data_IF_893677930474
#
_entry.id   IF_893677930474
#
_cell.length_a   1.000
_cell.length_b   1.000
_cell.length_c   1.000
_cell.angle_alpha   90.00
_cell.angle_beta   90.00
_cell.angle_gamma   90.00
#
_symmetry.space_group_name_H-M   'P 1'
#
loop_
_entity.id
_entity.type
_entity.pdbx_description
1 polymer ?
#
# COMPACT_ATOMS: atom_id res chain seq x y z
N UNK A 1 -2.99 22.27 -7.35
CA UNK A 1 -2.25 21.51 -8.05
C UNK A 1 -2.80 21.40 -9.90
N UNK A 2 -4.07 20.73 -9.85
CA UNK A 2 -4.32 20.64 -11.36
C UNK A 2 -3.51 21.57 -12.23
N UNK A 3 -4.33 22.95 -11.98
CA UNK A 3 -4.18 24.36 -12.78
C UNK A 3 -2.27 24.75 -12.67
N UNK A 4 -1.74 24.49 -11.52
CA UNK A 4 -0.35 24.59 -11.80
C UNK A 4 0.16 24.06 -13.60
N UNK A 5 -0.35 22.93 -13.50
CA UNK A 5 0.20 21.25 -14.70
C UNK A 5 -0.46 21.16 -15.76
N UNK A 6 -1.07 22.78 -15.88
CA UNK A 6 -2.54 22.69 -17.12
C UNK A 6 -3.19 21.69 -17.28
N UNK A 7 -3.59 20.34 -15.95
CA UNK A 7 -4.59 19.31 -15.77
C UNK A 7 -5.92 19.67 -15.70
N UNK A 8 -6.31 21.31 -15.63
CA UNK A 8 -7.55 21.37 -14.70
C UNK A 8 -8.78 21.26 -15.66
N UNK A 9 -8.34 20.93 -17.12
CA UNK A 9 -9.51 20.64 -18.30
C UNK A 9 -9.05 19.88 -18.84
N UNK A 10 -8.19 18.82 -18.14
CA UNK A 10 -8.15 17.20 -18.67
C UNK A 10 -9.03 16.11 -18.52
N UNK A 11 -9.37 15.67 -19.45
CA UNK A 11 -10.63 14.57 -18.95
C UNK A 11 -9.98 13.30 -18.07
N UNK A 12 -10.97 13.20 -17.40
CA UNK A 12 -10.68 12.15 -16.25
C UNK A 12 -10.09 10.67 -16.52
N UNK A 13 -9.73 10.10 -16.10
CA UNK A 13 -9.58 8.39 -15.70
C UNK A 13 -9.64 7.53 -14.59
N UNK A 14 -9.90 6.65 -14.66
CA UNK A 14 -10.58 5.90 -13.40
C UNK A 14 -9.65 5.00 -12.79
N UNK A 15 -8.21 5.08 -12.98
CA UNK A 15 -7.08 4.88 -12.55
C UNK A 15 -6.03 5.65 -12.48
N UNK A 16 -5.24 5.33 -11.80
CA UNK A 16 -3.81 6.26 -12.24
C UNK A 16 -3.13 5.91 -12.67
N UNK A 17 -3.14 4.61 -13.50
CA UNK A 17 -1.79 4.00 -14.28
C UNK A 17 -2.63 2.76 -15.46
N UNK A 18 -2.38 3.26 -16.06
CA UNK A 18 -2.50 2.02 -17.36
C UNK A 18 -2.07 1.16 -16.90
N UNK A 19 -2.28 -0.45 -17.36
CA UNK A 19 -2.14 -2.01 -17.01
C UNK A 19 -0.88 -2.00 -17.52
N UNK A 20 0.53 -2.44 -16.62
CA UNK A 20 2.07 -2.65 -17.19
C UNK A 20 2.18 -3.61 -17.46
N UNK A 21 2.98 -4.34 -18.32
CA UNK A 21 3.32 -5.54 -18.38
C UNK A 21 4.71 -5.37 -18.28
N UNK A 22 5.29 -6.64 -16.96
CA UNK A 22 6.59 -6.97 -16.58
C UNK A 22 7.46 -7.18 -17.72
N UNK A 23 7.21 -7.59 -19.15
CA UNK A 23 8.26 -7.87 -20.31
C UNK A 23 8.94 -6.29 -20.05
N UNK A 24 10.27 -6.81 -20.04
CA UNK A 24 11.03 -5.79 -20.55
C UNK A 24 11.20 -4.66 -21.97
N UNK A 25 10.43 -5.89 -23.15
CA UNK A 25 10.19 -5.09 -24.52
C UNK A 25 9.15 -4.16 -24.12
N UNK A 26 7.79 -4.65 -23.08
CA UNK A 26 6.25 -4.13 -23.59
C UNK A 26 6.56 -3.28 -22.09
N UNK A 27 7.16 -3.33 -21.09
CA UNK A 27 6.98 -2.13 -20.67
C UNK A 27 6.77 -1.10 -20.56
N UNK A 28 6.05 0.04 -20.73
CA UNK A 28 5.31 1.53 -20.86
C UNK A 28 6.13 2.12 -20.24
N UNK A 29 7.08 2.17 -18.72
CA UNK A 29 7.51 2.80 -18.44
C UNK A 29 9.43 2.53 -18.54
N UNK A 30 9.91 1.54 -19.54
CA UNK A 30 10.59 1.18 -19.59
C UNK A 30 11.97 2.26 -19.31
N UNK A 31 13.51 2.49 -19.22
CA UNK A 31 14.15 3.26 -18.64
C UNK A 31 14.53 3.70 -20.56
N UNK A 32 15.27 5.12 -20.43
CA UNK A 32 16.19 5.14 -21.77
C UNK A 32 16.50 4.25 -22.14
N UNK A 33 16.60 4.38 -23.91
CA UNK A 33 17.23 3.33 -24.58
C UNK A 33 18.69 4.53 -24.97
N UNK A 34 19.60 4.43 -25.63
CA UNK A 34 20.41 4.90 -26.02
C UNK A 34 20.14 5.95 -27.35
N UNK A 35 19.61 5.65 -28.39
CA UNK A 35 18.62 6.71 -29.43
C UNK A 35 17.51 7.62 -29.03
N UNK A 36 17.46 7.77 -27.55
CA UNK A 36 16.05 8.13 -27.06
C UNK A 36 16.74 9.40 -26.28
N UNK A 37 15.86 10.84 -26.42
CA UNK A 37 15.91 11.93 -26.23
C UNK A 37 15.37 12.22 -25.02
N UNK A 38 15.99 12.48 -24.16
CA UNK A 38 15.24 13.20 -22.78
C UNK A 38 14.87 14.19 -23.03
N UNK A 39 13.41 14.01 -21.81
CA UNK A 39 12.24 15.18 -21.68
C UNK A 39 13.23 16.44 -21.43
N UNK A 40 12.52 17.27 -22.50
CA UNK A 40 13.18 18.74 -22.26
C UNK A 40 12.59 19.75 -21.04
N UNK A 41 13.65 20.36 -20.59
CA UNK A 41 13.87 21.18 -18.97
C UNK A 41 12.80 21.84 -18.98
N UNK A 42 12.09 22.32 -19.90
CA UNK A 42 10.78 23.23 -19.94
C UNK A 42 9.67 22.52 -19.35
N UNK A 43 9.87 21.01 -19.26
CA UNK A 43 8.50 19.66 -18.77
C UNK A 43 8.98 19.77 -17.27
N UNK A 44 7.56 20.15 -16.17
CA UNK A 44 8.43 20.22 -14.84
C UNK A 44 8.09 18.94 -14.48
N UNK A 45 8.79 18.36 -14.19
CA UNK A 45 8.55 16.35 -13.92
C UNK A 45 9.25 16.56 -12.62
N UNK A 46 10.36 16.88 -12.25
CA UNK A 46 10.71 16.37 -10.89
C UNK A 46 9.94 17.41 -9.61
N UNK A 47 9.28 18.52 -10.13
CA UNK A 47 8.11 19.68 -9.55
C UNK A 47 6.78 19.02 -9.65
N UNK A 48 6.31 17.90 -10.50
CA UNK A 48 5.00 17.09 -10.97
C UNK A 48 5.38 16.05 -9.80
N UNK A 49 6.48 15.51 -9.95
CA UNK A 49 6.98 13.99 -8.78
C UNK A 49 6.84 15.02 -7.37
N UNK A 50 7.23 15.75 -7.06
CA UNK A 50 7.25 16.34 -5.80
C UNK A 50 6.04 16.59 -5.05
N UNK A 51 5.10 17.24 -5.90
CA UNK A 51 4.07 17.38 -5.52
C UNK A 51 3.31 16.41 -5.39
N UNK A 52 2.89 15.04 -6.10
CA UNK A 52 2.18 13.93 -6.42
C UNK A 52 2.86 13.10 -5.24
N UNK A 53 4.14 13.13 -5.05
CA UNK A 53 4.13 12.37 -3.81
C UNK A 53 4.08 12.50 -1.97
N UNK A 54 4.14 14.26 -1.87
CA UNK A 54 3.36 15.15 -0.47
C UNK A 54 2.01 14.18 -0.51
N UNK A 55 0.72 14.22 -1.88
CA UNK A 55 -0.18 14.05 -1.95
C UNK A 55 -0.57 12.32 -1.64
N UNK A 56 0.58 11.66 -1.92
CA UNK A 56 0.70 10.15 -2.42
C UNK A 56 0.81 9.57 -0.73
N UNK A 57 1.95 10.45 0.04
CA UNK A 57 2.39 10.12 1.23
C UNK A 57 0.99 10.96 2.28
N UNK A 58 0.74 11.50 2.14
CA UNK A 58 -0.16 12.47 3.28
C UNK A 58 -1.76 12.19 3.08
N UNK A 59 -2.24 12.09 1.96
CA UNK A 59 -3.75 11.96 2.18
C UNK A 59 -4.64 10.88 0.91
N UNK A 60 -3.73 10.25 0.21
CA UNK A 60 -4.03 9.86 -1.51
C UNK A 60 -2.92 8.46 -1.27
N UNK A 61 -3.60 7.60 -0.54
CA UNK A 61 -2.63 6.32 -0.73
C UNK A 61 -2.64 5.51 -2.34
N UNK A 62 -4.08 5.51 -2.94
CA UNK A 62 -4.25 5.35 -4.40
C UNK A 62 -3.62 5.46 -5.00
N UNK A 63 -2.71 6.89 -4.80
CA UNK A 63 -1.89 6.64 -6.16
C UNK A 63 -0.38 6.83 -5.47
N UNK A 64 -0.17 6.00 -4.78
CA UNK A 64 1.15 5.86 -3.69
C UNK A 64 2.12 4.99 -4.78
N UNK A 65 1.41 3.87 -5.70
CA UNK A 65 2.35 2.92 -6.50
C UNK A 65 2.75 3.85 -7.62
N UNK A 66 1.80 4.36 -8.31
CA UNK A 66 2.20 4.75 -9.47
C UNK A 66 2.99 5.74 -9.30
N UNK A 67 2.92 7.03 -8.26
CA UNK A 67 3.96 7.73 -8.24
C UNK A 67 5.45 7.56 -7.82
N UNK A 68 4.92 6.62 -6.24
CA UNK A 68 6.84 5.92 -6.63
C UNK A 68 7.53 4.69 -7.50
N UNK A 69 6.38 4.11 -8.43
CA UNK A 69 7.27 4.01 -9.99
C UNK A 69 7.69 5.35 -10.80
N UNK A 70 7.06 6.05 -11.08
CA UNK A 70 7.23 7.33 -11.80
C UNK A 70 8.54 8.04 -11.33
N UNK A 71 8.41 7.86 -10.05
CA UNK A 71 9.55 8.77 -9.18
C UNK A 71 11.05 7.85 -9.54
N UNK A 72 11.25 6.58 -9.81
CA UNK A 72 12.34 5.93 -10.36
C UNK A 72 13.24 6.93 -11.78
N UNK A 73 12.32 7.43 -12.15
CA UNK A 73 12.93 8.18 -13.81
C UNK A 73 13.27 9.46 -13.54
N UNK A 74 13.42 10.07 -12.04
CA UNK A 74 13.67 11.32 -12.01
C UNK A 74 15.09 12.01 -12.47
N UNK A 75 15.85 10.99 -13.00
CA UNK A 75 17.17 11.75 -13.04
C UNK A 75 16.90 11.73 -14.72
N UNK A 76 16.62 10.64 -15.57
CA UNK A 76 16.51 10.48 -16.93
C UNK A 76 15.17 10.79 -17.29
N UNK A 77 14.31 11.14 -17.37
CA UNK A 77 12.82 11.45 -17.55
C UNK A 77 12.03 11.33 -19.07
N UNK A 78 11.49 10.46 -19.62
CA UNK A 78 11.10 10.24 -20.85
C UNK A 78 9.91 10.68 -21.29
N UNK A 79 9.28 10.95 -22.21
CA UNK A 79 7.85 11.86 -22.82
C UNK A 79 6.88 10.49 -22.25
N UNK A 80 7.42 9.24 -22.24
CA UNK A 80 6.20 8.16 -21.67
C UNK A 80 6.09 8.32 -20.04
N UNK A 81 7.34 8.62 -19.54
CA UNK A 81 7.18 9.17 -18.16
C UNK A 81 6.45 9.89 -17.60
N UNK A 82 6.17 11.20 -18.51
CA UNK A 82 5.65 12.63 -17.89
C UNK A 82 4.11 11.87 -18.62
N UNK A 83 3.74 10.76 -19.77
CA UNK A 83 2.38 10.41 -19.70
C UNK A 83 1.95 9.24 -18.55
N UNK A 84 2.81 8.94 -18.24
CA UNK A 84 2.28 8.48 -16.66
C UNK A 84 2.02 9.33 -15.91
N UNK A 85 2.61 10.25 -15.63
CA UNK A 85 2.39 11.53 -14.95
C UNK A 85 1.00 12.44 -14.93
N UNK A 86 1.25 12.48 -16.00
CA UNK A 86 -0.49 13.21 -16.79
C UNK A 86 -1.75 12.26 -16.22
N UNK A 87 -1.20 11.05 -16.57
CA UNK A 87 -2.84 9.95 -16.48
C UNK A 87 -2.87 10.11 -15.09
N UNK A 88 -2.22 10.36 -13.67
CA UNK A 88 -2.27 10.21 -12.75
C UNK A 88 -2.87 11.66 -12.30
N UNK A 89 -2.39 12.77 -12.84
CA UNK A 89 -3.08 14.07 -12.47
C UNK A 89 -4.71 13.70 -13.41
N UNK A 90 -4.88 13.11 -14.29
CA UNK A 90 -5.99 12.77 -15.19
C UNK A 90 -6.99 12.09 -14.26
N UNK A 91 -6.28 11.08 -13.10
CA UNK A 91 -7.12 10.21 -11.90
C UNK A 91 -7.66 11.11 -11.08
N UNK A 92 -6.61 12.03 -10.59
CA UNK A 92 -7.15 13.08 -9.28
C UNK A 92 -7.92 14.11 -9.89
N UNK A 93 -8.37 14.93 -11.34
CA UNK A 93 -9.14 15.15 -11.31
C UNK A 93 -10.63 14.42 -11.31
N UNK A 94 -10.80 13.79 -11.42
CA UNK A 94 -11.67 12.34 -11.87
C UNK A 94 -12.01 11.71 -10.38
N UNK A 95 -11.49 12.43 -9.28
CA UNK A 95 -11.66 12.14 -7.66
C UNK A 95 -11.17 13.10 -6.92
N UNK A 96 -11.36 14.25 -6.74
CA UNK A 96 -10.98 15.70 -6.50
C UNK A 96 -11.85 15.31 -5.17
N UNK A 97 -12.73 14.50 -4.88
CA UNK A 97 -14.27 14.38 -4.05
C UNK A 97 -13.44 13.48 -2.80
N UNK A 98 -12.38 12.23 -3.64
CA UNK A 98 -12.11 11.22 -2.76
C UNK A 98 -11.26 11.64 -1.70
N UNK A 99 -11.05 10.87 -0.68
CA UNK A 99 -10.48 10.99 0.31
C UNK A 99 -10.70 9.73 1.35
N UNK A 100 -9.93 9.89 2.41
CA UNK A 100 -9.75 9.18 4.05
C UNK A 100 -10.80 9.35 4.55
N UNK A 101 -11.90 8.65 4.77
CA UNK A 101 -12.76 8.94 5.96
C UNK A 101 -12.91 7.62 7.27
N UNK A 102 -12.75 8.67 8.20
CA UNK A 102 -12.73 8.23 9.71
C UNK A 102 -14.54 8.38 10.38
N UNK A 103 -14.87 7.10 9.99
CA UNK A 103 -16.05 6.97 10.90
C UNK A 103 -16.01 7.39 12.38
N UNK A 104 -17.05 8.09 13.09
CA UNK A 104 -16.81 8.49 14.28
C UNK A 104 -18.42 7.67 14.24
N UNK A 105 -18.04 6.56 15.65
CA UNK A 105 -19.29 5.56 16.11
C UNK A 105 -19.12 6.03 17.64
N UNK A 106 -20.72 6.62 17.65
CA UNK A 106 -20.51 6.35 19.33
C UNK A 106 -20.90 5.37 20.13
N UNK A 107 -20.31 5.17 21.51
CA UNK A 107 -20.08 4.05 22.28
C UNK A 107 -21.16 3.55 22.51
N UNK A 108 -23.09 4.23 21.98
CA UNK A 108 -23.91 3.47 21.80
C UNK A 108 -24.44 2.28 21.49
N UNK A 109 -23.74 1.81 20.06
CA UNK A 109 -24.43 1.30 19.06
C UNK A 109 -24.16 0.07 18.73
N UNK A 110 -23.17 -0.82 20.32
CA UNK A 110 -22.68 -1.62 19.89
C UNK A 110 -23.24 -3.02 20.97
N UNK A 111 -24.90 -2.44 21.25
CA UNK A 111 -26.06 -3.78 21.32
C UNK A 111 -27.05 -4.00 20.68
N UNK A 112 -27.11 -3.60 19.38
CA UNK A 112 -28.09 -3.90 18.37
C UNK A 112 -27.92 -4.65 17.49
N UNK A 113 -26.50 -5.11 17.06
CA UNK A 113 -26.09 -5.71 15.72
C UNK A 113 -26.04 -7.10 16.03
N UNK A 114 -26.77 -8.38 15.98
CA UNK A 114 -27.19 -9.39 16.38
C UNK A 114 -28.31 -9.30 15.45
N UNK A 115 -28.04 -10.65 14.58
CA UNK A 115 -28.87 -11.26 13.80
C UNK A 115 -29.18 -10.50 12.27
N UNK A 116 -28.65 -11.61 11.39
CA UNK A 116 -28.99 -12.05 10.02
C UNK A 116 -27.91 -11.05 8.97
N UNK A 117 -26.54 -12.00 9.27
CA UNK A 117 -25.96 -11.99 7.67
C UNK A 117 -25.71 -13.50 8.00
N UNK A 118 -25.66 -14.06 6.93
CA UNK A 118 -24.90 -15.51 6.71
C UNK A 118 -23.56 -15.64 6.73
N UNK A 119 -22.81 -16.22 7.95
CA UNK A 119 -21.30 -15.93 7.86
C UNK A 119 -20.56 -16.22 6.50
N UNK A 120 -20.59 -15.79 5.90
CA UNK A 120 -19.90 -16.17 4.71
C UNK A 120 -18.27 -15.73 5.23
N UNK A 121 -17.99 -17.95 5.84
CA UNK A 121 -16.51 -18.03 6.47
C UNK A 121 -15.18 -17.30 5.76
N UNK A 122 -15.07 -16.76 4.93
CA UNK A 122 -14.10 -15.65 4.45
C UNK A 122 -14.09 -14.69 3.89
N UNK A 123 -14.59 -13.41 4.47
CA UNK A 123 -14.91 -12.04 4.72
C UNK A 123 -14.17 -11.86 5.79
N UNK A 124 -13.13 -10.55 5.79
CA UNK A 124 -12.23 -10.50 6.63
C UNK A 124 -13.15 -9.23 7.71
N UNK A 125 -13.57 -9.72 8.65
CA UNK A 125 -15.22 -9.17 9.54
C UNK A 125 -14.25 -8.10 10.03
N UNK A 126 -15.50 -6.78 9.81
CA UNK A 126 -15.29 -5.72 10.27
C UNK A 126 -14.70 -5.49 11.46
N UNK A 127 -12.96 -4.59 11.36
CA UNK A 127 -12.55 -4.91 12.64
C UNK A 127 -13.18 -3.23 13.20
N UNK A 128 -13.34 -3.46 15.09
CA UNK A 128 -13.47 -3.02 15.47
C UNK A 128 -13.13 -1.59 15.39
N UNK A 129 -13.63 -0.36 15.90
CA UNK A 129 -12.38 1.08 15.63
C UNK A 129 -11.38 0.90 16.46
N UNK A 130 -10.71 0.42 17.45
CA UNK A 130 -9.86 0.79 18.03
C UNK A 130 -8.99 -0.39 17.73
N UNK A 131 -8.90 -1.17 16.83
CA UNK A 131 -7.90 -2.37 16.51
C UNK A 131 -7.04 -2.28 15.28
N UNK A 132 -6.01 -2.17 15.30
CA UNK A 132 -5.12 -1.92 14.56
C UNK A 132 -4.94 -3.36 13.54
N UNK A 133 -4.78 -3.07 12.08
CA UNK A 133 -4.79 -4.29 11.37
C UNK A 133 -3.72 -3.72 10.31
N UNK A 134 -2.91 -5.28 9.55
CA UNK A 134 -1.77 -4.44 8.59
C UNK A 134 -2.09 -5.26 7.34
N UNK A 135 -1.61 -5.25 6.44
CA UNK A 135 -1.17 -5.99 5.01
C UNK A 135 -0.13 -5.29 4.73
N UNK A 136 0.56 -6.50 4.06
CA UNK A 136 1.51 -6.80 3.62
C UNK A 136 1.66 -7.09 2.09
N UNK A 137 2.41 -7.22 1.11
CA UNK A 137 2.40 -7.50 -0.24
C UNK A 137 3.68 -7.23 -0.69
N UNK A 138 4.35 -7.79 -1.60
CA UNK A 138 5.68 -7.72 -2.52
C UNK A 138 5.30 -7.82 -4.00
N UNK A 139 5.70 -6.88 -4.79
CA UNK A 139 5.68 -6.88 -6.10
C UNK A 139 6.62 -7.50 -7.08
N UNK A 140 6.90 -8.92 -6.62
CA UNK A 140 8.19 -9.68 -7.40
C UNK A 140 8.46 -9.20 -8.59
N UNK A 141 9.89 -8.88 -8.86
CA UNK A 141 10.49 -8.53 -9.98
C UNK A 141 9.53 -7.00 -10.50
N UNK A 142 8.46 -6.51 -10.00
CA UNK A 142 8.10 -5.01 -10.11
C UNK A 142 8.87 -4.21 -11.04
N UNK A 143 10.29 -4.28 -11.18
CA UNK A 143 11.17 -3.46 -12.05
C UNK A 143 11.82 -4.71 -12.81
N UNK A 144 11.39 -4.79 -13.58
CA UNK A 144 12.09 -5.88 -14.79
C UNK A 144 13.48 -5.72 -15.12
N UNK A 145 13.89 -4.30 -15.74
CA UNK A 145 14.90 -3.61 -15.82
C UNK A 145 16.49 -3.65 -14.67
N UNK A 146 16.03 -3.92 -13.53
CA UNK A 146 16.93 -4.05 -12.21
C UNK A 146 16.81 -5.28 -11.51
N UNK A 147 15.78 -6.41 -11.83
CA UNK A 147 15.64 -7.61 -10.80
C UNK A 147 15.08 -7.12 -9.94
N UNK A 148 14.19 -5.82 -9.58
CA UNK A 148 14.21 -5.32 -8.17
C UNK A 148 12.35 -5.97 -7.88
N UNK A 149 12.38 -5.83 -6.48
CA UNK A 149 10.75 -6.05 -5.91
C UNK A 149 9.81 -4.95 -5.73
N UNK A 150 9.12 -4.78 -5.21
CA UNK A 150 8.31 -3.93 -5.11
C UNK A 150 7.61 -4.10 -3.40
N UNK A 151 7.88 -3.03 -2.51
CA UNK A 151 7.41 -3.43 -1.41
C UNK A 151 6.54 -2.52 -1.00
N UNK A 152 4.71 -3.24 -0.81
CA UNK A 152 3.80 -2.46 -0.19
C UNK A 152 3.10 -2.93 1.32
N UNK A 153 2.96 -1.93 2.04
CA UNK A 153 1.78 -2.78 3.13
C UNK A 153 0.96 -0.90 3.20
N UNK A 154 -0.32 -1.50 4.46
CA UNK A 154 -1.10 -0.53 4.80
C UNK A 154 -1.73 -1.18 6.31
N UNK A 155 -1.63 0.07 6.96
CA UNK A 155 -2.26 -0.31 8.07
C UNK A 155 -3.16 0.59 8.29
N UNK A 156 -4.60 -0.19 9.17
CA UNK A 156 -6.01 0.75 8.92
C UNK A 156 -6.25 0.33 10.93
N UNK A 157 -6.89 1.23 11.17
CA UNK A 157 -7.66 1.74 12.15
C UNK A 157 -9.18 1.74 11.52
N UNK A 158 -10.43 1.02 12.37
CA UNK A 158 -11.60 1.47 11.92
C UNK A 158 -11.84 1.35 10.84
N UNK A 159 -11.52 0.44 10.13
CA UNK A 159 -11.34 0.48 8.36
C UNK A 159 -11.06 0.87 7.10
N UNK A 160 -10.29 2.68 8.32
CA UNK A 160 -9.28 3.53 7.41
C UNK A 160 -8.32 3.84 7.54
N UNK A 161 -7.40 3.78 6.54
CA UNK A 161 -5.98 3.95 6.30
C UNK A 161 -5.15 4.58 7.21
N UNK A 162 -3.93 4.66 7.70
CA UNK A 162 -3.36 5.63 8.86
C UNK A 162 -2.14 5.65 8.84
N UNK A 163 -1.57 4.18 7.61
CA UNK A 163 -0.30 4.47 7.39
C UNK A 163 -0.13 3.58 6.12
N UNK A 164 0.75 3.71 5.52
CA UNK A 164 1.19 2.79 4.16
C UNK A 164 2.14 3.55 3.36
N UNK A 165 2.66 1.73 2.92
CA UNK A 165 3.96 2.49 1.50
C UNK A 165 3.73 1.58 0.72
N UNK A 166 4.41 2.67 -0.15
CA UNK A 166 5.17 1.65 -1.47
C UNK A 166 7.03 1.96 -2.00
N UNK A 167 7.35 1.26 -2.19
CA UNK A 167 8.66 1.64 -2.32
C UNK A 167 8.98 0.17 -2.88
N UNK A 168 10.43 0.92 -3.59
CA UNK A 168 11.01 -0.67 -4.36
C UNK A 168 12.05 -1.18 -3.06
N UNK A 169 12.54 -2.56 -3.35
CA UNK A 169 13.22 -3.01 -2.63
C UNK A 169 14.22 -2.44 -2.67
N UNK A 170 15.21 -2.47 -2.05
CA UNK A 170 17.26 -2.39 -1.78
C UNK A 170 17.68 -3.54 -2.41
N UNK A 171 17.18 -4.39 -1.64
CA UNK A 171 17.80 -5.45 -2.04
C UNK A 171 17.18 -6.98 -3.09
N UNK A 172 18.08 -7.81 -3.91
CA UNK A 172 17.03 -8.53 -5.04
C UNK A 172 16.44 -10.06 -4.62
N UNK A 173 15.68 -9.94 -4.71
CA UNK A 173 14.84 -11.38 -3.97
C UNK A 173 15.10 -11.90 -4.75
N UNK A 174 15.96 -13.33 -4.47
CA UNK A 174 15.73 -14.66 -4.87
C UNK A 174 14.59 -15.26 -5.71
N UNK A 175 13.47 -15.18 -4.90
CA UNK A 175 12.56 -15.86 -4.54
C UNK A 175 11.01 -14.90 -4.82
N UNK A 176 10.17 -14.87 -5.18
CA UNK A 176 8.87 -14.34 -4.51
C UNK A 176 9.00 -14.38 -3.34
N UNK A 177 8.71 -15.33 -2.39
CA UNK A 177 9.10 -16.02 -0.94
C UNK A 177 9.89 -14.92 -0.29
N UNK A 178 11.30 -14.74 -0.78
CA UNK A 178 12.17 -13.97 -0.65
C UNK A 178 11.73 -12.41 -0.36
N UNK A 179 10.94 -11.82 -1.63
CA UNK A 179 10.29 -10.48 -1.45
C UNK A 179 9.26 -10.41 -0.95
N UNK A 180 8.32 -11.30 -0.05
CA UNK A 180 7.73 -10.93 0.56
C UNK A 180 8.32 -11.02 2.00
N UNK A 181 8.76 -11.76 2.15
CA UNK A 181 9.86 -11.54 3.59
C UNK A 181 10.26 -10.25 4.13
N UNK A 182 10.97 -9.61 2.80
CA UNK A 182 11.73 -8.54 2.92
C UNK A 182 10.16 -7.20 3.09
N UNK A 183 9.40 -7.36 2.16
CA UNK A 183 8.03 -6.55 2.65
C UNK A 183 7.27 -6.90 4.14
N UNK A 184 7.14 -7.90 4.24
CA UNK A 184 6.61 -8.53 5.58
C UNK A 184 7.50 -7.37 6.60
N UNK A 185 8.63 -7.58 6.82
CA UNK A 185 9.93 -6.96 7.57
C UNK A 185 9.76 -5.57 7.69
N UNK A 186 9.29 -4.78 6.56
CA UNK A 186 8.86 -3.36 6.80
C UNK A 186 8.05 -3.26 7.42
N UNK A 187 6.75 -4.08 7.30
CA UNK A 187 5.25 -3.92 7.78
C UNK A 187 5.68 -3.96 9.06
N UNK A 188 6.34 -5.21 9.36
CA UNK A 188 6.44 -5.42 10.74
C UNK A 188 7.11 -3.92 11.53
N UNK A 189 8.23 -3.30 11.14
CA UNK A 189 9.11 -2.48 11.86
C UNK A 189 7.84 -1.34 11.71
N UNK A 190 7.16 -0.72 10.99
CA UNK A 190 5.98 -0.01 10.72
C UNK A 190 5.02 -0.19 12.33
N UNK A 191 4.29 -1.52 12.07
CA UNK A 191 3.28 -2.00 13.50
C UNK A 191 3.96 -1.54 14.80
N UNK A 192 5.40 -2.28 14.59
CA UNK A 192 5.99 -1.69 16.24
C UNK A 192 5.91 -0.69 16.09
N UNK A 193 6.21 0.53 16.16
CA UNK A 193 5.80 1.61 15.50
C UNK A 193 4.89 2.23 15.87
N UNK A 194 3.97 1.95 15.30
CA UNK A 194 2.64 2.36 15.23
C UNK A 194 1.88 1.88 16.77
N UNK A 195 1.84 0.58 17.33
CA UNK A 195 1.71 0.26 18.38
C UNK A 195 2.31 0.50 19.89
N UNK A 196 3.71 1.84 19.42
CA UNK A 196 4.27 2.28 20.36
C UNK A 196 3.60 3.70 20.55
N UNK A 197 3.36 4.12 19.48
CA UNK A 197 2.67 5.68 19.46
C UNK A 197 1.23 5.21 20.06
N UNK A 198 0.35 4.30 19.51
CA UNK A 198 -0.91 4.71 19.75
C UNK A 198 -1.11 4.06 21.39
N UNK A 199 -0.46 3.44 22.03
CA UNK A 199 0.11 3.14 23.17
C UNK A 199 0.15 4.11 23.97
N UNK A 200 1.38 5.20 23.72
CA UNK A 200 1.32 6.36 23.79
C UNK A 200 0.42 7.77 24.00
N UNK A 201 -0.41 7.84 22.99
CA UNK A 201 -1.57 8.60 22.90
C UNK A 201 -2.22 8.05 23.81
N UNK A 202 -3.09 6.98 23.77
CA UNK A 202 -4.38 6.36 24.53
C UNK A 202 -3.92 6.79 25.81
N UNK A 203 -2.25 6.11 26.48
CA UNK A 203 -2.07 6.27 27.77
C UNK A 203 -2.31 8.17 28.37
N UNK A 204 -1.67 9.20 27.81
CA UNK A 204 -1.83 10.18 27.95
C UNK A 204 -3.58 10.48 27.66
N UNK A 205 -3.84 10.28 27.22
CA UNK A 205 -5.66 10.82 26.80
C UNK A 205 -6.58 9.84 28.20
N UNK A 206 -6.06 9.07 28.78
CA UNK A 206 -6.95 8.44 29.90
C UNK A 206 -7.83 7.61 29.77
N UNK A 207 -7.82 7.19 28.12
CA UNK A 207 -8.01 5.60 27.56
C UNK A 207 -7.02 4.52 27.98
N UNK A 208 -7.39 3.32 28.16
CA UNK A 208 -6.82 1.90 28.84
C UNK A 208 -5.68 2.04 27.75
N UNK A 209 -4.61 1.83 28.12
CA UNK A 209 -3.54 1.82 27.89
C UNK A 209 -3.01 0.89 26.73
N UNK A 210 -3.58 -0.54 27.02
CA UNK A 210 -3.16 -1.42 26.44
C UNK A 210 -3.48 -2.39 25.53
N UNK A 211 -3.34 -2.17 24.12
CA UNK A 211 -3.09 -3.66 22.64
C UNK A 211 -2.84 -4.82 23.41
N UNK A 212 -3.73 -5.11 24.04
CA UNK A 212 -3.41 -6.26 24.89
C UNK A 212 -2.92 -7.63 23.96
N UNK A 213 -3.96 -7.49 22.75
CA UNK A 213 -3.79 -8.76 21.33
C UNK A 213 -2.55 -8.49 20.38
N UNK A 214 -1.51 -9.68 19.83
CA UNK A 214 -1.31 -8.95 18.58
C UNK A 214 -1.94 -8.25 18.08
N UNK A 215 -0.59 -7.34 16.97
CA UNK A 215 -1.82 -7.33 15.78
C UNK A 215 -1.76 -8.14 14.62
N UNK A 216 -2.61 -8.25 13.88
CA UNK A 216 -2.95 -9.01 12.69
C UNK A 216 -2.08 -8.09 11.61
N UNK A 217 -1.03 -9.03 10.83
CA UNK A 217 -0.59 -8.37 9.40
C UNK A 217 -1.08 -9.75 8.69
N UNK A 218 -1.41 -9.01 7.84
CA UNK A 218 -2.25 -10.13 6.53
C UNK A 218 -1.40 -9.95 5.28
N UNK A 219 -1.58 -11.46 4.99
CA UNK A 219 -0.10 -12.17 3.89
C UNK A 219 -0.49 -12.88 3.19
N UNK A 220 -0.47 -12.95 1.80
CA UNK A 220 -1.39 -14.10 0.80
C UNK A 220 -0.15 -15.01 0.30
N UNK A 221 0.71 -14.74 0.39
CA UNK A 221 1.89 -16.05 0.28
C UNK A 221 1.76 -17.20 1.08
N UNK A 222 1.43 -17.79 0.80
CA UNK A 222 1.38 -19.37 1.74
C UNK A 222 2.99 -20.14 2.12
N UNK A 223 3.94 -19.91 1.42
CA UNK A 223 5.39 -19.81 1.97
C UNK A 223 5.85 -19.10 2.50
N UNK A 224 5.89 -17.98 2.42
CA UNK A 224 5.81 -16.75 3.06
C UNK A 224 5.62 -17.02 5.03
N UNK A 225 3.61 -17.60 4.76
CA UNK A 225 3.73 -17.70 6.10
C UNK A 225 3.96 -18.93 6.44
N UNK A 226 4.20 -20.22 6.23
CA UNK A 226 4.36 -21.58 6.01
C UNK A 226 5.67 -21.34 6.83
N UNK A 227 6.87 -21.04 6.62
CA UNK A 227 8.47 -20.78 6.40
C UNK A 227 7.88 -19.39 7.99
N UNK A 228 7.25 -18.36 8.28
CA UNK A 228 7.13 -17.99 8.97
C UNK A 228 6.80 -18.92 10.55
N UNK A 229 6.16 -19.57 10.57
CA UNK A 229 5.47 -20.85 11.19
C UNK A 229 6.62 -21.89 11.76
N UNK A 230 6.96 -22.14 10.35
CA UNK A 230 8.96 -23.49 10.67
C UNK A 230 9.84 -22.67 11.47
N UNK A 231 9.68 -21.42 11.49
CA UNK A 231 11.19 -20.60 12.61
C UNK A 231 12.07 -20.66 11.88
N UNK A 232 12.50 -21.24 10.55
CA UNK A 232 13.99 -21.40 9.71
C UNK A 232 14.09 -21.21 8.46
N UNK A 233 15.12 -20.83 8.00
CA UNK A 233 15.22 -20.77 6.69
C UNK A 233 16.12 -21.20 6.23
N UNK A 234 15.57 -22.58 5.07
CA UNK A 234 16.61 -23.61 4.36
C UNK A 234 17.46 -22.52 3.39
N UNK A 235 18.59 -22.82 3.63
CA UNK A 235 20.07 -22.84 2.38
C UNK A 235 21.09 -21.77 2.88
N UNK A 236 22.22 -21.69 2.53
CA UNK A 236 23.07 -20.92 2.06
C UNK A 236 22.92 -19.42 1.35
N UNK A 237 22.30 -19.53 0.45
CA UNK A 237 21.86 -18.90 -0.65
C UNK A 237 20.62 -17.47 -0.04
N UNK A 238 20.34 -17.33 1.37
CA UNK A 238 19.43 -16.09 2.10
C UNK A 238 19.89 -15.86 3.02
N UNK A 239 21.33 -15.95 3.42
CA UNK A 239 22.03 -15.41 4.45
C UNK A 239 21.87 -13.74 4.31
N UNK A 240 21.65 -13.11 3.39
CA UNK A 240 21.33 -11.71 3.25
C UNK A 240 19.53 -11.00 3.53
N UNK A 241 18.90 -12.25 3.26
CA UNK A 241 17.48 -11.95 4.08
C UNK A 241 17.33 -12.36 5.79
N UNK A 242 18.08 -13.41 6.47
CA UNK A 242 17.76 -13.72 7.19
C UNK A 242 17.99 -12.42 8.68
N UNK A 243 18.23 -11.79 8.87
CA UNK A 243 18.15 -10.84 9.81
C UNK A 243 16.69 -10.18 9.68
N UNK A 244 16.42 -10.07 8.52
CA UNK A 244 14.56 -9.33 8.26
C UNK A 244 13.91 -10.51 8.92
N UNK A 245 14.17 -11.96 8.19
CA UNK A 245 13.57 -13.29 8.90
C UNK A 245 13.24 -13.08 10.17
N UNK A 246 14.44 -13.33 11.00
CA UNK A 246 14.04 -13.49 12.12
C UNK A 246 13.98 -12.58 12.78
N UNK A 247 13.88 -11.04 13.00
CA UNK A 247 13.25 -10.01 13.31
C UNK A 247 12.24 -10.19 13.47
N UNK A 248 11.03 -10.84 12.17
CA UNK A 248 9.70 -10.67 12.48
C UNK A 248 9.41 -11.99 12.95
N UNK A 249 10.51 -13.06 13.48
CA UNK A 249 10.26 -14.26 14.05
C UNK A 249 10.17 -13.52 15.61
N UNK A 250 10.84 -13.04 16.18
CA UNK A 250 11.31 -12.24 17.23
C UNK A 250 9.61 -11.36 17.30
N UNK A 251 9.54 -11.02 16.75
CA UNK A 251 7.66 -10.04 16.93
C UNK A 251 6.80 -10.71 17.05
N UNK A 252 6.55 -11.72 16.57
CA UNK A 252 5.50 -12.87 16.58
C UNK A 252 6.02 -13.58 18.65
N UNK A 253 7.12 -14.08 18.38
CA UNK A 253 7.13 -14.37 20.01
C UNK A 253 7.17 -13.48 20.92
N UNK A 254 7.41 -12.37 20.40
CA UNK A 254 7.09 -10.98 21.83
C UNK A 254 5.13 -10.74 21.64
N UNK A 255 4.88 -11.52 20.51
CA UNK A 255 3.16 -10.91 20.98
C UNK A 255 2.93 -9.58 20.53
N UNK A 256 3.53 -9.06 19.78
CA UNK A 256 3.91 -8.09 19.01
C UNK A 256 2.71 -8.09 17.68
N UNK A 257 2.84 -9.19 16.80
CA UNK A 257 2.10 -9.30 15.91
C UNK A 257 1.76 -10.67 15.79
N UNK A 258 0.80 -10.94 14.58
CA UNK A 258 0.49 -12.35 14.12
C UNK A 258 0.46 -12.14 12.54
N UNK A 259 0.92 -12.81 12.37
CA UNK A 259 0.68 -12.86 10.94
C UNK A 259 0.06 -14.02 10.14
N UNK A 260 -1.09 -13.62 9.71
CA UNK A 260 -2.38 -14.40 9.24
C UNK A 260 -2.30 -14.37 7.46
N UNK A 261 -2.84 -15.51 7.15
CA UNK A 261 -3.41 -15.71 5.97
C UNK A 261 -4.63 -15.25 5.24
N UNK A 262 -4.15 -14.62 3.99
CA UNK A 262 -5.30 -13.50 3.46
C UNK A 262 -5.43 -14.43 1.77
N UNK A 263 -6.31 -13.94 1.31
CA UNK A 263 -6.42 -14.36 -0.29
C UNK A 263 -5.79 -13.00 -0.81
N UNK A 264 -4.99 -13.87 -2.21
CA UNK A 264 -4.86 -12.58 -3.00
C UNK A 264 -5.93 -11.79 -3.82
N UNK A 265 -6.60 -12.05 -3.75
CA UNK A 265 -8.02 -11.40 -4.04
C UNK A 265 -8.46 -9.97 -3.15
N UNK A 266 -7.92 -10.46 -1.87
CA UNK A 266 -8.57 -9.34 -0.62
C UNK A 266 -7.27 -8.85 -0.01
N UNK A 267 -5.93 -8.71 -0.51
CA UNK A 267 -4.62 -8.51 -0.31
C UNK A 267 -4.82 -7.03 -0.49
N UNK A 268 -5.30 -6.05 0.53
CA UNK A 268 -5.09 -4.65 0.09
C UNK A 268 -3.80 -3.65 -0.17
N UNK A 269 -2.51 -4.91 -0.07
CA UNK A 269 -1.29 -4.15 -0.17
C UNK A 269 -1.30 -4.30 -1.62
N UNK A 270 -2.00 -4.72 -2.38
CA UNK A 270 -1.88 -5.24 -4.12
C UNK A 270 -1.93 -3.62 -5.01
N UNK A 271 -2.57 -2.80 -4.11
CA UNK A 271 -2.65 -1.07 -4.33
C UNK A 271 -1.58 -0.41 -4.43
N UNK A 272 -0.57 -1.08 -3.60
CA UNK A 272 1.02 -0.48 -3.13
C UNK A 272 2.23 -1.03 -3.96
N UNK A 273 1.89 -2.15 -4.58
CA UNK A 273 2.91 -3.27 -5.61
C UNK A 273 2.41 -3.50 -6.95
N UNK A 274 0.90 -3.35 -7.27
CA UNK A 274 0.69 -3.44 -8.78
C UNK A 274 0.01 -2.52 -9.61
N UNK A 275 0.07 -2.24 -10.73
CA UNK A 275 -0.79 -1.79 -11.34
C UNK A 275 -2.18 -2.97 -11.91
N UNK A 276 -3.32 -2.42 -11.11
CA UNK A 276 -4.76 -3.19 -10.90
C UNK A 276 -5.59 -2.90 -12.10
N UNK A 277 -6.64 -3.76 -12.05
CA UNK A 277 -7.57 -3.59 -13.20
C UNK A 277 -8.50 -3.07 -12.77
N UNK A 278 -9.23 -1.83 -13.20
CA UNK A 278 -10.10 -1.03 -12.47
C UNK A 278 -11.15 -1.58 -11.47
N UNK A 279 -11.99 -2.45 -11.86
CA UNK A 279 -12.59 -3.31 -10.32
C UNK A 279 -12.11 -3.55 -9.46
N UNK A 280 -10.85 -4.19 -9.35
CA UNK A 280 -10.10 -4.49 -8.09
C UNK A 280 -9.72 -3.55 -7.68
N UNK A 281 -8.99 -2.03 -8.73
CA UNK A 281 -8.38 -1.09 -7.81
C UNK A 281 -9.69 -0.27 -6.94
N UNK A 282 -11.04 -0.16 -7.47
CA UNK A 282 -12.00 0.59 -6.86
C UNK A 282 -12.52 -0.15 -6.02
N UNK A 283 -11.96 -1.69 -5.82
CA UNK A 283 -12.49 -2.24 -4.63
C UNK A 283 -11.68 -2.02 -3.48
N UNK A 284 -10.21 -2.28 -3.71
CA UNK A 284 -9.14 -1.62 -2.62
C UNK A 284 -9.24 -0.36 -2.22
N UNK A 285 -9.59 0.48 -3.25
CA UNK A 285 -9.65 2.04 -2.52
C UNK A 285 -10.77 2.09 -1.93
N UNK A 286 -11.72 1.45 -2.17
CA UNK A 286 -12.60 1.48 -0.62
C UNK A 286 -12.41 0.31 0.33
N UNK A 287 -11.47 -0.50 0.51
CA UNK A 287 -11.10 -0.83 1.55
C UNK A 287 -10.13 -0.38 2.73
N UNK A 288 -9.68 0.45 2.09
CA UNK A 288 -8.69 0.91 3.35
C UNK A 288 -9.41 2.42 2.96
N UNK A 289 -10.82 2.74 2.85
CA UNK A 289 -11.26 3.76 3.68
C UNK A 289 -11.51 4.83 2.87
N UNK A 290 -10.99 4.92 1.46
CA UNK A 290 -11.53 6.26 0.89
C UNK A 290 -12.88 6.06 0.43
N UNK A 291 -13.44 7.46 0.32
CA UNK A 291 -14.97 7.65 -0.07
C UNK A 291 -15.02 8.61 -0.99
N UNK A 292 -16.17 9.23 -1.22
CA UNK A 292 -16.26 10.37 -1.74
C UNK A 292 -16.72 10.91 -0.95
N UNK A 293 -17.03 12.28 -0.95
CA UNK A 293 -17.87 13.32 -0.44
C UNK A 293 -19.38 13.05 -0.91
N UNK A 294 -19.83 12.66 -1.51
CA UNK A 294 -21.12 12.15 -2.01
C UNK A 294 -21.90 10.99 -1.70
N UNK A 295 -21.19 10.25 -1.15
CA UNK A 295 -21.32 9.14 -0.06
C UNK A 295 -21.61 9.01 0.68
N UNK A 296 -20.71 9.93 1.57
CA UNK A 296 -20.69 10.30 3.30
C UNK A 296 -22.25 10.31 4.04
N UNK A 297 -22.85 9.80 4.70
CA UNK A 297 -24.04 10.33 5.37
C UNK A 297 -24.18 12.02 5.82
N UNK A 298 -25.20 12.84 5.01
CA UNK A 298 -25.60 14.04 5.31
C UNK A 298 -25.84 13.85 6.69
N UNK A 299 -25.00 15.30 7.53
CA UNK A 299 -25.12 15.36 8.74
C UNK A 299 -26.74 15.52 8.74
N UNK A 300 -27.95 15.04 9.43
CA UNK A 300 -28.84 15.52 9.89
C UNK A 300 -28.56 16.72 10.70
#
# INVERSE_FOLDING_TARGET
>A
MLRRFNMDKAHPVSTPMIGRSLDIKKDPFRPKEDDEELLGAEIPYLSAIGALLYLAQCTRPDIAFSVNLLARFSSAPMQRHWNGIKNIFRYLKGTIDLGLFFPYKQAKETASVKASAEVNANAIEPTPTNVLVGFADAGYLSDPHKGRSQTGYVFAMGNTAISWRSTKQTLVATSSNHAEIIALHEAVRECVWLRTIITHIRGNSGLSNVIEAPTCIYEDNAACIEQMKLGYIKGDNTKHISPKFFYNQQQQALLNIQVKQVKSEENVADLFTKSLPKAVFEKHVRSIGMRRISELPKSM
#
